data_IF_799258028173
#
_entry.id   IF_799258028173
#
_cell.length_a   1.000
_cell.length_b   1.000
_cell.length_c   1.000
_cell.angle_alpha   90.00
_cell.angle_beta   90.00
_cell.angle_gamma   90.00
#
_symmetry.space_group_name_H-M   'P 1'
#
loop_
_entity.id
_entity.type
_entity.pdbx_description
1 polymer ?
#
# COMPACT_ATOMS: atom_id res chain seq x y z
N UNK A 1 -6.60 21.68 -73.57
CA UNK A 1 -8.45 22.37 -74.22
C UNK A 1 -9.78 21.16 -73.17
N UNK A 2 -10.03 22.51 -72.72
CA UNK A 2 -11.78 22.32 -72.41
C UNK A 2 -12.83 21.72 -73.06
N UNK A 3 -14.16 21.97 -72.84
CA UNK A 3 -14.49 20.93 -72.13
C UNK A 3 -15.66 19.85 -72.44
N UNK A 4 -16.74 19.20 -72.28
CA UNK A 4 -17.91 19.10 -72.17
C UNK A 4 -18.48 18.15 -71.13
N UNK A 5 -19.69 18.60 -70.84
CA UNK A 5 -20.42 18.35 -69.99
C UNK A 5 -21.78 17.71 -70.87
N UNK A 6 -22.66 16.33 -70.67
CA UNK A 6 -23.86 16.64 -70.75
C UNK A 6 -24.72 15.93 -70.11
N UNK A 7 -26.06 16.65 -69.89
CA UNK A 7 -27.06 15.90 -69.27
C UNK A 7 -27.60 15.29 -70.13
N UNK A 8 -28.56 14.70 -69.44
CA UNK A 8 -29.80 13.73 -69.90
C UNK A 8 -30.79 13.28 -69.15
N UNK A 9 -32.06 13.88 -69.13
CA UNK A 9 -33.10 14.22 -68.01
C UNK A 9 -34.13 13.37 -68.43
N UNK A 10 -34.41 12.31 -67.92
CA UNK A 10 -35.84 11.72 -67.98
C UNK A 10 -36.40 11.66 -66.87
N UNK A 11 -38.05 12.45 -66.98
CA UNK A 11 -38.87 12.55 -65.59
C UNK A 11 -39.66 11.01 -65.98
N UNK A 12 -40.98 11.09 -65.00
CA UNK A 12 -40.98 11.11 -63.74
C UNK A 12 -41.93 9.58 -63.59
N UNK A 13 -41.76 8.74 -62.42
CA UNK A 13 -43.19 8.14 -61.97
C UNK A 13 -43.52 8.26 -60.51
N UNK A 14 -44.43 8.80 -60.05
CA UNK A 14 -45.24 8.85 -59.14
C UNK A 14 -45.09 7.54 -58.45
N UNK A 15 -45.23 7.54 -56.71
CA UNK A 15 -44.73 7.18 -55.76
C UNK A 15 -46.63 6.97 -55.02
N UNK A 16 -46.58 5.58 -55.08
CA UNK A 16 -47.75 5.70 -53.97
C UNK A 16 -47.32 5.85 -52.29
N UNK A 17 -47.98 6.16 -51.79
CA UNK A 17 -48.00 7.43 -50.47
C UNK A 17 -48.06 6.49 -49.04
N UNK A 18 -47.72 6.88 -48.00
CA UNK A 18 -48.14 6.36 -46.89
C UNK A 18 -47.60 4.72 -46.05
N UNK A 19 -46.08 5.38 -45.47
CA UNK A 19 -46.38 4.09 -43.81
C UNK A 19 -45.36 5.45 -43.00
N UNK A 20 -45.63 6.20 -42.41
CA UNK A 20 -45.42 6.98 -41.41
C UNK A 20 -45.19 5.67 -40.37
N UNK A 21 -43.72 4.99 -40.94
CA UNK A 21 -43.39 4.05 -39.09
C UNK A 21 -43.11 4.86 -38.32
N UNK A 22 -44.12 5.21 -37.16
CA UNK A 22 -43.80 5.44 -36.02
C UNK A 22 -42.85 4.97 -35.85
N UNK A 23 -41.82 5.63 -35.44
CA UNK A 23 -40.48 5.61 -34.26
C UNK A 23 -40.79 5.75 -32.71
N UNK A 24 -41.40 4.49 -32.49
CA UNK A 24 -41.13 4.89 -30.92
C UNK A 24 -39.33 5.06 -30.20
N UNK A 25 -39.48 5.96 -29.87
CA UNK A 25 -37.93 5.69 -29.22
C UNK A 25 -37.94 4.58 -28.03
N UNK A 26 -37.05 4.19 -28.44
CA UNK A 26 -36.69 2.60 -27.35
C UNK A 26 -36.15 2.77 -26.02
N UNK A 27 -36.57 2.78 -24.77
CA UNK A 27 -36.08 3.13 -23.88
C UNK A 27 -34.88 2.87 -24.09
N UNK A 28 -33.72 3.67 -23.04
CA UNK A 28 -32.46 3.54 -23.25
C UNK A 28 -32.59 2.75 -22.42
N UNK A 29 -32.03 1.45 -22.06
CA UNK A 29 -31.95 0.51 -20.96
C UNK A 29 -30.80 1.04 -20.48
N UNK A 30 -30.79 1.69 -18.96
CA UNK A 30 -30.06 1.83 -18.16
C UNK A 30 -29.13 0.66 -17.72
N UNK A 31 -27.91 0.51 -17.84
CA UNK A 31 -27.32 -0.73 -17.42
C UNK A 31 -27.30 -0.74 -15.81
N UNK A 32 -28.02 -1.66 -15.38
CA UNK A 32 -28.65 -2.12 -14.57
C UNK A 32 -27.00 -2.57 -13.61
N UNK A 33 -26.96 -1.10 -12.48
CA UNK A 33 -25.84 -1.36 -11.32
C UNK A 33 -25.84 -2.21 -10.02
N UNK A 34 -25.68 -3.32 -11.00
CA UNK A 34 -26.03 -4.48 -10.36
C UNK A 34 -24.73 -4.25 -9.13
N UNK A 35 -25.36 -4.60 -7.61
CA UNK A 35 -24.79 -3.73 -6.88
C UNK A 35 -23.12 -4.21 -6.53
N UNK A 36 -22.24 -3.19 -6.49
CA UNK A 36 -20.79 -3.68 -5.93
C UNK A 36 -21.00 -4.17 -4.33
N UNK A 37 -20.83 -5.50 -4.81
CA UNK A 37 -20.67 -6.37 -3.57
C UNK A 37 -19.69 -5.20 -2.35
N UNK A 38 -20.54 -4.73 -0.85
CA UNK A 38 -20.19 -4.12 -0.32
C UNK A 38 -18.77 -4.60 0.42
N UNK A 39 -17.77 -3.41 0.12
CA UNK A 39 -16.25 -3.42 0.05
C UNK A 39 -16.80 -4.09 1.81
N UNK A 40 -15.91 -5.20 2.11
CA UNK A 40 -15.69 -5.55 3.49
C UNK A 40 -15.54 -4.35 4.66
N UNK A 41 -16.22 -4.15 5.66
CA UNK A 41 -15.92 -3.10 6.33
C UNK A 41 -15.04 -3.68 7.44
N UNK A 42 -13.53 -2.67 7.27
CA UNK A 42 -13.03 -2.99 8.29
C UNK A 42 -12.89 -2.62 9.77
N UNK A 43 -13.29 -3.42 10.73
CA UNK A 43 -13.61 -3.13 12.17
C UNK A 43 -12.00 -3.59 13.10
N UNK A 44 -11.50 -3.87 11.86
CA UNK A 44 -9.99 -4.22 12.68
C UNK A 44 -9.30 -2.83 12.74
N UNK A 45 -8.48 -2.75 14.26
CA UNK A 45 -7.70 -1.86 14.88
C UNK A 45 -6.09 -2.08 15.20
N UNK A 46 -5.54 -0.97 14.42
CA UNK A 46 -4.08 -1.56 14.81
C UNK A 46 -3.66 -1.09 16.21
N UNK A 47 -3.12 -1.64 16.93
CA UNK A 47 -2.42 -1.35 18.18
C UNK A 47 -1.09 -1.09 18.15
N UNK A 48 -0.79 0.08 18.56
CA UNK A 48 0.78 0.50 18.51
C UNK A 48 0.66 1.61 19.42
N UNK A 49 1.83 1.55 20.11
CA UNK A 49 2.13 3.14 21.09
C UNK A 49 3.67 3.45 20.08
N UNK A 50 3.89 4.77 19.04
CA UNK A 50 5.13 5.24 19.06
C UNK A 50 5.92 5.62 20.41
N UNK A 51 7.14 5.61 19.75
CA UNK A 51 7.93 6.22 20.80
C UNK A 51 7.79 7.78 20.97
N UNK A 52 8.02 8.21 22.21
CA UNK A 52 8.00 9.51 22.46
C UNK A 52 8.01 10.39 21.98
N UNK A 53 7.22 11.68 21.54
CA UNK A 53 7.53 12.42 21.22
C UNK A 53 7.24 12.59 19.52
N UNK A 54 7.18 11.08 19.22
CA UNK A 54 7.15 10.92 17.18
C UNK A 54 6.04 11.68 17.27
N UNK A 55 6.26 12.21 15.81
CA UNK A 55 4.86 13.09 15.18
C UNK A 55 4.59 12.34 14.03
N UNK A 56 3.35 11.95 13.47
CA UNK A 56 2.47 11.85 12.19
C UNK A 56 2.71 13.48 11.53
N UNK A 57 4.25 13.52 10.54
CA UNK A 57 3.88 14.46 9.36
C UNK A 57 3.61 14.07 7.64
N UNK A 58 3.98 12.74 7.40
CA UNK A 58 3.14 12.59 6.50
C UNK A 58 1.99 11.95 6.33
N UNK A 59 1.27 11.73 5.10
CA UNK A 59 -0.31 10.56 4.71
C UNK A 59 -0.41 11.31 3.53
N UNK A 60 -0.60 9.61 3.21
CA UNK A 60 -0.93 9.61 2.06
C UNK A 60 -2.32 8.12 2.06
N UNK A 61 -3.39 8.86 0.62
CA UNK A 61 -4.64 7.70 0.35
C UNK A 61 -4.26 7.32 -1.00
N UNK A 62 -4.23 5.91 -1.20
CA UNK A 62 -4.44 5.39 -2.19
C UNK A 62 -5.77 4.96 -2.54
N UNK A 63 -6.04 4.52 -3.64
CA UNK A 63 -6.91 3.41 -3.61
C UNK A 63 -7.09 2.65 -2.92
N UNK A 64 -6.31 1.65 -2.37
CA UNK A 64 -6.66 0.33 -1.09
C UNK A 64 -6.21 0.45 -0.01
N UNK A 65 -4.91 1.64 -0.16
CA UNK A 65 -3.62 1.71 1.04
C UNK A 65 -4.04 2.92 1.51
N UNK A 66 -3.87 3.15 2.77
CA UNK A 66 -3.90 3.95 3.85
C UNK A 66 -2.33 4.46 4.27
N UNK A 67 -1.54 5.02 3.80
CA UNK A 67 -0.27 5.13 4.61
C UNK A 67 0.15 6.61 5.49
N UNK A 68 0.78 6.42 6.54
CA UNK A 68 0.93 7.50 8.13
C UNK A 68 2.55 6.86 8.04
N UNK A 69 3.10 8.24 8.16
CA UNK A 69 4.51 8.47 8.29
C UNK A 69 4.83 9.39 9.55
N UNK A 70 5.69 9.02 10.45
CA UNK A 70 5.98 9.61 11.50
C UNK A 70 7.64 9.32 11.86
N UNK A 71 7.57 10.99 12.27
CA UNK A 71 9.20 11.21 12.67
C UNK A 71 9.55 11.59 14.31
N UNK A 72 10.84 11.06 14.18
CA UNK A 72 11.37 11.84 15.76
C UNK A 72 11.40 13.11 15.92
N UNK A 73 11.12 13.71 17.12
CA UNK A 73 11.48 14.98 17.57
C UNK A 73 12.77 15.38 16.84
N UNK A 74 12.73 16.80 15.85
CA UNK A 74 13.18 17.33 15.29
C UNK A 74 13.56 17.03 14.02
N UNK A 75 13.09 15.75 13.46
CA UNK A 75 13.01 15.25 12.30
C UNK A 75 12.01 15.68 10.83
N UNK A 76 11.74 15.80 9.97
CA UNK A 76 10.24 16.02 9.04
C UNK A 76 10.73 15.08 7.31
N UNK A 77 9.40 15.75 7.04
CA UNK A 77 9.76 14.53 6.25
C UNK A 77 11.17 14.67 4.81
N UNK A 78 11.19 16.03 4.98
CA UNK A 78 12.09 16.51 3.95
C UNK A 78 14.17 16.20 5.12
N UNK A 79 14.14 16.19 6.25
CA UNK A 79 15.18 15.80 6.84
C UNK A 79 14.99 15.06 7.63
N UNK A 80 14.89 13.77 7.72
CA UNK A 80 15.22 13.10 8.83
C UNK A 80 16.23 11.66 8.39
N UNK A 81 16.73 10.91 9.80
CA UNK A 81 17.45 9.91 9.37
C UNK A 81 16.68 8.55 9.75
N UNK A 82 15.55 8.25 10.73
CA UNK A 82 14.69 7.45 11.34
C UNK A 82 13.39 8.32 10.92
N UNK A 83 12.24 7.02 10.15
CA UNK A 83 10.87 7.34 9.99
C UNK A 83 10.49 5.79 10.10
N UNK A 84 9.22 6.20 10.32
CA UNK A 84 8.33 4.85 10.28
C UNK A 84 7.11 5.23 10.10
N UNK A 85 6.64 4.24 8.89
CA UNK A 85 5.51 4.15 8.26
C UNK A 85 4.88 2.56 8.77
N UNK A 86 3.05 3.81 8.57
CA UNK A 86 2.13 2.72 8.97
C UNK A 86 1.40 2.47 8.00
N UNK A 87 1.54 1.68 7.46
CA UNK A 87 0.17 1.18 5.98
C UNK A 87 -0.80 -0.22 6.57
N UNK A 88 -1.93 0.58 5.69
CA UNK A 88 -2.96 -0.12 6.06
C UNK A 88 -3.97 -0.56 4.81
N UNK A 89 -3.35 -1.45 3.94
CA UNK A 89 -3.65 -2.26 2.51
C UNK A 89 -4.55 -2.83 3.11
N UNK A 90 -6.22 -2.69 2.34
CA UNK A 90 -7.18 -3.00 2.12
C UNK A 90 -7.77 -4.24 1.28
N UNK A 91 -6.86 -5.37 1.74
CA UNK A 91 -6.45 -6.72 0.91
C UNK A 91 -6.66 -7.98 2.02
N UNK A 92 -8.20 -8.13 1.77
CA UNK A 92 -8.50 -9.34 2.38
C UNK A 92 -7.34 -10.97 2.28
N UNK A 93 -6.70 -10.72 0.87
CA UNK A 93 -6.29 -11.58 0.16
C UNK A 93 -4.61 -11.99 0.67
N UNK A 94 -4.12 -10.32 0.80
CA UNK A 94 -2.53 -10.18 1.15
C UNK A 94 -1.74 -10.91 2.21
N UNK A 95 -0.66 -11.41 1.67
CA UNK A 95 -0.35 -12.45 2.83
C UNK A 95 0.88 -11.56 3.14
N UNK A 96 1.01 -11.68 4.89
CA UNK A 96 2.21 -11.14 5.11
C UNK A 96 3.75 -11.49 5.15
N UNK A 97 3.84 -12.91 4.56
CA UNK A 97 4.84 -13.03 4.01
C UNK A 97 5.23 -12.86 2.69
N UNK A 98 4.60 -12.72 1.64
CA UNK A 98 4.54 -11.96 0.32
C UNK A 98 4.78 -10.56 0.44
N UNK A 99 4.17 -9.87 1.43
CA UNK A 99 4.79 -8.64 1.59
C UNK A 99 6.13 -8.41 1.77
N UNK A 100 6.71 -9.12 2.83
CA UNK A 100 7.98 -8.90 2.83
C UNK A 100 8.69 -9.84 1.84
N UNK A 101 8.68 -10.69 0.73
CA UNK A 101 9.30 -11.06 0.21
C UNK A 101 9.89 -9.80 -0.85
N UNK A 102 8.85 -9.01 -1.21
CA UNK A 102 8.69 -7.88 -1.66
C UNK A 102 9.47 -6.73 -1.42
N UNK A 103 9.91 -6.77 0.41
CA UNK A 103 10.63 -5.95 0.59
C UNK A 103 12.22 -6.42 0.08
N UNK A 104 12.23 -7.29 0.26
CA UNK A 104 13.44 -8.20 -0.32
C UNK A 104 14.13 -7.74 -1.27
N UNK A 105 13.23 -7.93 -2.00
CA UNK A 105 13.74 -8.15 -3.80
C UNK A 105 13.74 -6.62 -4.15
N UNK A 106 12.62 -5.82 -3.13
CA UNK A 106 13.25 -4.23 -3.29
C UNK A 106 14.69 -4.02 -2.71
N UNK A 107 14.48 -4.57 -1.77
CA UNK A 107 16.45 -4.00 -1.65
C UNK A 107 17.15 -4.69 -2.12
N UNK A 108 17.41 -5.28 -3.04
CA UNK A 108 18.39 -6.14 -3.91
C UNK A 108 18.52 -5.01 -5.07
N UNK A 109 17.71 -5.32 -5.83
CA UNK A 109 17.51 -4.25 -6.92
C UNK A 109 17.58 -2.74 -6.19
N UNK A 110 17.44 -2.05 -5.49
CA UNK A 110 18.23 -0.66 -5.13
C UNK A 110 18.89 -0.66 -4.14
N UNK A 111 19.26 -1.44 -3.39
CA UNK A 111 21.08 -1.52 -2.89
C UNK A 111 22.02 -1.72 -4.44
N UNK A 112 23.08 -1.03 -3.63
CA UNK A 112 24.67 -1.85 -4.38
C UNK A 112 24.68 -3.35 -3.52
N UNK A 113 24.78 -3.89 -2.32
CA UNK A 113 23.90 -5.02 -1.64
C UNK A 113 22.91 -4.81 -0.32
N UNK A 114 22.71 -5.84 -0.28
CA UNK A 114 21.73 -5.73 0.55
C UNK A 114 22.03 -7.57 1.29
N UNK A 115 21.81 -6.91 2.70
CA UNK A 115 21.78 -8.10 4.30
C UNK A 115 20.43 -8.54 4.49
N UNK A 116 19.00 -9.21 4.03
CA UNK A 116 17.85 -9.85 4.66
C UNK A 116 18.69 -10.80 5.95
N UNK A 117 17.80 -10.33 7.21
CA UNK A 117 17.72 -11.05 8.13
C UNK A 117 16.78 -12.65 7.49
N UNK A 118 17.04 -13.25 8.31
CA UNK A 118 15.90 -14.87 8.36
C UNK A 118 14.92 -14.07 8.00
N UNK A 119 13.62 -14.28 7.47
CA UNK A 119 11.83 -14.09 8.10
C UNK A 119 11.79 -14.81 8.93
N UNK A 120 10.87 -14.26 10.41
CA UNK A 120 10.24 -14.54 11.12
C UNK A 120 8.75 -14.78 11.06
N UNK A 121 8.21 -15.93 11.46
CA UNK A 121 7.12 -15.94 11.07
C UNK A 121 6.04 -16.38 12.67
N UNK A 122 4.89 -15.91 12.56
CA UNK A 122 3.97 -16.39 13.78
C UNK A 122 2.68 -15.92 14.14
N UNK A 123 2.56 -15.97 15.23
CA UNK A 123 0.91 -15.09 15.18
C UNK A 123 1.24 -13.73 16.65
N UNK A 124 0.12 -12.82 16.27
CA UNK A 124 0.08 -11.46 17.22
C UNK A 124 -1.53 -11.41 17.19
N UNK A 125 -1.85 -11.75 18.45
CA UNK A 125 -3.44 -11.74 18.58
C UNK A 125 -4.00 -12.86 17.95
N UNK A 126 -3.50 -13.97 17.91
CA UNK A 126 -4.47 -14.90 16.69
C UNK A 126 -4.23 -14.62 15.21
N UNK A 127 -3.81 -13.45 15.01
CA UNK A 127 -3.45 -13.12 13.57
C UNK A 127 -1.95 -13.29 12.88
N UNK A 128 -1.82 -14.11 11.69
CA UNK A 128 -0.65 -14.40 10.93
C UNK A 128 0.31 -13.02 11.02
N UNK A 129 1.92 -13.53 10.99
CA UNK A 129 2.55 -12.05 10.98
C UNK A 129 4.00 -12.78 10.88
N UNK A 130 4.94 -11.89 9.25
CA UNK A 130 5.85 -12.22 9.17
C UNK A 130 6.69 -10.77 9.49
N UNK A 131 8.41 -10.86 9.91
CA UNK A 131 9.02 -9.91 10.24
C UNK A 131 10.44 -10.34 9.31
N UNK A 132 10.96 -8.89 9.47
CA UNK A 132 11.74 -9.34 8.70
C UNK A 132 12.92 -7.94 8.85
N UNK A 133 14.39 -7.95 8.95
CA UNK A 133 15.12 -6.63 9.26
C UNK A 133 16.13 -6.85 7.39
N UNK A 134 16.35 -5.80 6.95
CA UNK A 134 17.50 -5.68 6.00
C UNK A 134 18.37 -4.76 5.74
N UNK A 135 19.41 -4.86 5.73
CA UNK A 135 20.50 -3.56 5.81
C UNK A 135 20.53 -3.36 4.21
N UNK A 136 20.90 -2.01 3.71
CA UNK A 136 21.26 -1.35 2.45
C UNK A 136 22.77 -0.85 2.77
N UNK A 137 23.77 -1.66 2.28
CA UNK A 137 24.96 -1.08 2.33
C UNK A 137 25.27 0.96 1.74
N UNK A 138 24.27 0.89 0.46
CA UNK A 138 24.16 1.92 -0.20
C UNK A 138 23.42 1.98 -0.92
N UNK A 139 22.37 2.92 -0.96
CA UNK A 139 20.80 2.82 -2.10
C UNK A 139 21.88 3.66 -3.21
N UNK A 140 21.33 2.82 -4.44
CA UNK A 140 21.92 3.52 -5.80
C UNK A 140 21.51 4.72 -6.00
N UNK A 141 20.04 4.94 -5.70
CA UNK A 141 19.75 6.04 -5.96
C UNK A 141 20.05 7.71 -5.12
N UNK A 142 20.38 7.22 -3.68
CA UNK A 142 20.47 7.80 -2.89
C UNK A 142 21.54 8.37 -1.75
N UNK A 143 22.62 7.12 -2.11
CA UNK A 143 23.92 7.09 -1.84
C UNK A 143 24.47 7.16 -0.70
N UNK A 144 23.22 6.59 0.19
CA UNK A 144 23.37 6.39 1.61
C UNK A 144 23.12 5.25 2.08
N UNK A 145 23.91 4.61 2.98
CA UNK A 145 23.31 3.29 3.59
C UNK A 145 22.25 3.27 4.55
N UNK A 146 21.69 2.12 4.61
CA UNK A 146 19.84 1.83 5.42
C UNK A 146 20.13 0.58 6.23
N UNK A 147 19.01 0.87 6.93
CA UNK A 147 17.88 0.02 7.88
C UNK A 147 16.82 -0.59 7.62
N UNK A 148 16.49 -1.49 7.20
CA UNK A 148 14.31 -1.50 6.90
C UNK A 148 14.43 -2.71 8.31
N UNK A 149 13.68 -2.23 9.09
CA UNK A 149 12.93 -3.23 10.17
C UNK A 149 11.39 -3.33 9.55
N UNK A 150 10.98 -4.30 9.71
CA UNK A 150 9.43 -4.61 9.06
C UNK A 150 8.38 -5.44 9.53
N UNK A 151 7.00 -4.77 10.23
CA UNK A 151 6.19 -6.18 10.60
C UNK A 151 5.35 -5.80 10.14
N UNK A 152 4.60 -7.33 9.15
CA UNK A 152 3.71 -7.56 8.82
C UNK A 152 2.64 -8.15 9.29
N UNK A 153 1.39 -7.57 9.19
CA UNK A 153 0.20 -8.30 10.23
C UNK A 153 -1.24 -8.98 9.21
N UNK A 154 -1.29 -9.75 8.59
CA UNK A 154 -2.27 -10.36 8.06
C UNK A 154 -4.00 -10.13 8.58
N UNK A 155 -4.49 -9.52 9.00
CA UNK A 155 -5.60 -9.46 9.02
C UNK A 155 -7.02 -9.95 8.92
N UNK A 156 -8.15 -9.76 8.87
CA UNK A 156 -9.36 -10.37 8.03
C UNK A 156 -9.90 -9.78 7.04
N UNK A 157 -9.52 -8.31 7.05
CA UNK A 157 -9.96 -7.80 5.88
C UNK A 157 -8.85 -7.15 5.27
N UNK A 158 -7.76 -6.88 5.99
CA UNK A 158 -6.93 -5.74 5.56
C UNK A 158 -5.14 -6.25 6.00
N UNK A 159 -4.45 -5.95 5.42
CA UNK A 159 -3.06 -6.01 5.83
C UNK A 159 -2.52 -4.79 6.72
N UNK A 160 -1.73 -5.29 7.24
CA UNK A 160 -1.28 -4.14 8.21
C UNK A 160 0.19 -4.19 7.95
N UNK A 161 1.07 -3.12 8.05
CA UNK A 161 2.58 -2.74 7.84
C UNK A 161 3.39 -2.18 8.31
N UNK A 162 3.85 -2.43 9.23
CA UNK A 162 4.79 -1.19 10.44
C UNK A 162 6.49 -1.49 9.66
N UNK A 163 6.66 -0.15 8.71
CA UNK A 163 8.09 -0.55 8.79
C UNK A 163 8.73 0.58 9.65
N UNK A 164 9.73 0.63 9.93
CA UNK A 164 10.49 1.37 10.70
C UNK A 164 12.00 1.45 9.67
N UNK A 165 12.32 2.42 9.27
CA UNK A 165 13.57 3.01 8.46
C UNK A 165 14.48 3.92 8.95
N UNK A 166 15.86 3.55 8.83
CA UNK A 166 16.73 4.25 8.90
C UNK A 166 17.47 4.46 8.13
N UNK A 167 18.36 5.66 7.52
CA UNK A 167 19.22 6.17 6.84
C UNK A 167 20.39 6.73 7.28
N UNK A 168 21.33 6.46 6.92
CA UNK A 168 22.63 7.57 7.13
C UNK A 168 24.17 7.11 6.29
N UNK A 169 25.33 6.89 6.90
CA UNK A 169 26.56 6.84 5.72
C UNK A 169 26.16 5.66 4.91
N UNK A 170 27.31 5.55 3.80
CA UNK A 170 26.98 4.28 3.27
C UNK A 170 28.50 3.52 3.77
N UNK A 171 28.16 2.08 3.96
CA UNK A 171 29.25 1.13 4.80
C UNK A 171 29.32 0.19 3.79
N UNK A 172 30.90 -0.93 4.03
CA UNK A 172 30.88 -1.98 3.49
C UNK A 172 30.12 -2.98 3.65
N UNK A 173 30.28 -4.10 2.57
CA UNK A 173 29.51 -5.53 2.67
C UNK A 173 30.03 -6.24 3.65
N UNK A 174 31.17 -5.70 4.23
CA UNK A 174 32.18 -6.56 5.25
C UNK A 174 32.03 -5.71 6.68
N UNK A 175 31.43 -5.04 6.48
CA UNK A 175 30.70 -3.67 8.20
C UNK A 175 29.73 -3.88 8.02
N UNK A 176 29.80 -3.64 10.23
CA UNK A 176 28.41 -3.63 10.81
C UNK A 176 27.83 -2.17 10.11
N UNK A 177 26.42 -2.52 10.05
CA UNK A 177 25.43 -0.78 9.60
C UNK A 177 26.07 0.31 10.78
N UNK A 178 26.22 1.50 10.56
CA UNK A 178 26.49 2.31 11.68
C UNK A 178 25.17 2.56 12.61
N UNK A 179 24.70 1.81 13.02
CA UNK A 179 23.67 2.04 14.08
C UNK A 179 23.69 0.97 15.67
N UNK A 180 23.37 2.11 16.23
CA UNK A 180 23.88 1.86 17.60
C UNK A 180 22.58 0.75 18.08
N UNK A 181 23.36 -0.55 19.06
CA UNK A 181 22.62 -1.78 18.98
C UNK A 181 21.46 -1.50 19.85
N UNK A 182 21.89 -0.50 20.92
CA UNK A 182 20.12 0.39 21.63
C UNK A 182 19.12 0.40 20.70
N UNK A 183 19.47 1.24 19.30
CA UNK A 183 18.49 1.61 18.74
C UNK A 183 17.72 -0.15 18.18
N UNK A 184 18.64 -1.00 18.12
CA UNK A 184 17.77 -1.91 17.17
C UNK A 184 17.53 -2.85 18.04
N UNK A 185 17.88 -3.09 19.42
CA UNK A 185 16.42 -3.49 20.48
C UNK A 185 15.33 -2.53 21.02
N UNK A 186 15.50 -1.02 20.85
CA UNK A 186 14.32 -0.87 20.89
C UNK A 186 13.18 -0.93 19.87
N UNK A 187 13.86 -0.75 18.61
CA UNK A 187 12.77 -1.34 17.53
C UNK A 187 12.35 -2.70 17.46
N UNK A 188 13.17 -3.53 18.00
CA UNK A 188 12.58 -4.85 17.88
C UNK A 188 12.02 -4.74 19.10
N UNK A 189 11.67 -4.20 20.44
CA UNK A 189 11.11 -4.42 21.48
C UNK A 189 10.04 -3.82 21.05
N UNK A 190 9.65 -2.74 19.95
CA UNK A 190 8.68 -1.87 19.84
C UNK A 190 7.70 -2.44 18.62
N UNK A 191 8.79 -3.30 17.64
CA UNK A 191 7.69 -3.74 17.09
C UNK A 191 7.12 -5.39 17.44
N UNK A 192 7.57 -5.78 18.36
CA UNK A 192 7.15 -7.11 19.81
C UNK A 192 5.60 -6.63 19.92
N UNK A 193 5.84 -5.71 20.24
CA UNK A 193 4.43 -4.61 21.06
C UNK A 193 3.19 -4.36 19.89
N UNK A 194 3.68 -4.02 18.57
CA UNK A 194 2.51 -3.80 17.84
C UNK A 194 1.47 -5.29 17.57
N UNK A 195 0.05 -4.86 17.88
CA UNK A 195 -0.61 -5.76 17.16
C UNK A 195 -1.68 -5.32 16.36
N UNK A 196 -2.92 -6.25 16.16
CA UNK A 196 -4.43 -6.26 15.66
C UNK A 196 -5.25 -6.65 16.39
N UNK A 197 -6.22 -5.83 16.27
CA UNK A 197 -7.50 -6.26 17.36
C UNK A 197 -8.88 -5.79 16.58
N UNK A 198 -9.77 -6.81 17.16
CA UNK A 198 -11.07 -6.55 16.01
C UNK A 198 -11.78 -6.04 17.43
N UNK A 199 -12.53 -5.20 17.70
CA UNK A 199 -13.66 -5.32 18.79
C UNK A 199 -15.43 -5.77 18.34
N UNK A 200 -15.75 -6.16 16.82
CA UNK A 200 -16.63 -6.83 16.67
C UNK A 200 -16.13 -8.86 17.03
N UNK A 201 -14.74 -9.04 17.15
CA UNK A 201 -14.42 -10.65 17.31
C UNK A 201 -13.85 -10.57 18.80
N UNK A 202 -14.23 -11.72 19.47
CA UNK A 202 -13.46 -11.85 20.69
C UNK A 202 -12.63 -12.32 21.09
N UNK A 203 -12.06 -13.73 19.88
CA UNK A 203 -10.85 -13.86 19.74
C UNK A 203 -9.68 -13.21 19.40
N UNK A 204 -10.04 -11.72 19.29
CA UNK A 204 -9.15 -10.56 18.74
C UNK A 204 -9.15 -9.77 19.99
N UNK A 205 -8.99 -9.80 20.78
CA UNK A 205 -9.48 -8.69 21.97
C UNK A 205 -8.95 -7.84 21.63
N UNK A 206 -9.67 -6.49 21.55
CA UNK A 206 -9.16 -5.29 21.75
C UNK A 206 -8.59 -4.98 23.48
N UNK A 207 -7.59 -4.36 23.35
CA UNK A 207 -7.12 -3.94 24.87
C UNK A 207 -8.14 -2.75 25.53
N UNK A 208 -8.40 -2.74 26.92
CA UNK A 208 -9.52 -2.37 27.66
C UNK A 208 -8.97 -0.65 27.98
N UNK A 209 -9.13 0.32 27.06
CA UNK A 209 -8.93 1.53 26.63
C UNK A 209 -6.97 1.69 26.19
N UNK A 210 -6.81 2.20 25.31
CA UNK A 210 -5.69 3.32 25.05
C UNK A 210 -4.36 2.97 25.43
N UNK A 211 -3.44 3.54 24.89
CA UNK A 211 -2.17 4.28 25.39
C UNK A 211 -2.99 6.08 24.73
#
# INVERSE_FOLDING_TARGET
>A
MKPLVVFAVLAPLVLPDAALAQMRPQPRQQPSSQGAAPSAEITERLVLTPPAGWQIQGNSVGQVTITRQMFPPGQTSETWTEMMSVQVIADSKAAARDFIQGIIETSRTNCEASGPSPVTEGLTNGYPVSTLTVTCTKGRKSGHGGLVAVKAIRGKAALYVIQRVWRGPAFGRNEPAPIPDSMLHEWSGFLRGVSVCDPAQPAHPCPNGTP
#
